data_IF_286107802873
#
_entry.id   IF_286107802873
#
_cell.length_a   1.000
_cell.length_b   1.000
_cell.length_c   1.000
_cell.angle_alpha   90.00
_cell.angle_beta   90.00
_cell.angle_gamma   90.00
#
_symmetry.space_group_name_H-M   'P 1'
#
loop_
_entity.id
_entity.type
_entity.pdbx_description
1 polymer ?
#
# COMPACT_ATOMS: atom_id res chain seq x y z
N UNK A 1 19.15 22.70 5.23
CA UNK A 1 17.62 21.92 4.24
C UNK A 1 17.44 21.74 5.26
N UNK A 2 15.96 22.42 6.21
CA UNK A 2 15.27 21.64 7.27
C UNK A 2 14.82 20.51 7.01
N UNK A 3 14.70 19.64 8.27
CA UNK A 3 14.60 18.64 8.40
C UNK A 3 13.11 18.87 8.44
N UNK A 4 12.20 18.22 7.33
CA UNK A 4 10.65 17.90 7.57
C UNK A 4 10.27 17.49 7.96
N UNK A 5 9.21 17.70 9.09
CA UNK A 5 8.91 16.58 9.77
C UNK A 5 7.88 15.00 9.21
N UNK A 6 8.14 13.91 9.58
CA UNK A 6 7.53 13.12 9.13
C UNK A 6 6.30 13.20 8.97
N UNK A 7 5.40 13.95 9.86
CA UNK A 7 3.96 14.54 9.74
C UNK A 7 3.59 14.63 8.24
N UNK A 8 4.23 16.32 8.07
CA UNK A 8 4.52 16.99 6.74
C UNK A 8 4.46 16.15 5.43
N UNK A 9 5.14 15.21 5.73
CA UNK A 9 5.79 14.00 4.32
C UNK A 9 4.19 13.23 4.16
N UNK A 10 3.54 12.65 5.66
CA UNK A 10 2.28 11.99 5.46
C UNK A 10 1.20 12.73 4.82
N UNK A 11 1.19 14.28 5.27
CA UNK A 11 0.12 15.13 4.16
C UNK A 11 0.38 15.38 3.08
N UNK A 12 1.84 15.63 2.42
CA UNK A 12 2.21 15.75 1.18
C UNK A 12 1.38 14.26 0.51
N UNK A 13 2.10 12.89 0.90
CA UNK A 13 1.41 11.92 0.57
C UNK A 13 -0.09 11.93 0.35
N UNK A 14 -1.06 12.00 1.69
CA UNK A 14 -2.12 12.05 1.22
C UNK A 14 -2.87 13.28 0.62
N UNK A 15 -2.11 14.50 0.07
CA UNK A 15 -2.14 14.81 -1.01
C UNK A 15 -2.44 14.88 -2.25
N UNK A 16 -1.64 14.15 -2.72
CA UNK A 16 -0.88 13.35 -4.44
C UNK A 16 -2.59 12.17 -4.04
N UNK A 17 -2.14 11.55 -3.34
CA UNK A 17 -3.24 10.60 -3.27
C UNK A 17 -5.00 11.11 -3.39
N UNK A 18 -5.10 11.98 -2.74
CA UNK A 18 -6.66 12.65 -2.82
C UNK A 18 -6.86 13.11 -4.58
N UNK A 19 -5.88 13.89 -5.12
CA UNK A 19 -5.52 14.48 -6.17
C UNK A 19 -5.08 13.20 -7.28
N UNK A 20 -4.93 12.50 -7.16
CA UNK A 20 -4.68 11.28 -8.58
C UNK A 20 -6.38 11.00 -8.70
N UNK A 21 -6.68 10.52 -7.39
CA UNK A 21 -8.12 9.59 -7.24
C UNK A 21 -9.33 10.78 -7.80
N UNK A 22 -9.08 11.99 -7.76
CA UNK A 22 -10.11 12.88 -7.66
C UNK A 22 -10.17 13.06 -9.24
N UNK A 23 -8.98 13.35 -9.91
CA UNK A 23 -8.53 13.17 -11.31
C UNK A 23 -8.74 11.72 -12.17
N UNK A 24 -9.01 10.70 -11.29
CA UNK A 24 -9.80 9.53 -11.75
C UNK A 24 -11.04 9.57 -11.93
N UNK A 25 -11.80 10.35 -11.21
CA UNK A 25 -12.92 10.52 -11.27
C UNK A 25 -13.72 10.04 -10.25
N UNK A 26 -12.53 9.78 -8.83
CA UNK A 26 -13.61 8.97 -7.70
C UNK A 26 -13.16 9.72 -6.56
N UNK A 27 -14.21 9.47 -5.79
CA UNK A 27 -14.59 10.30 -4.38
C UNK A 27 -13.61 9.71 -3.09
N UNK A 28 -12.70 10.39 -2.74
CA UNK A 28 -11.82 9.42 -1.66
C UNK A 28 -12.36 10.34 -0.43
N UNK A 29 -12.22 9.27 0.58
CA UNK A 29 -12.72 9.68 1.82
C UNK A 29 -11.88 9.24 3.12
N UNK A 30 -11.00 10.32 3.48
CA UNK A 30 -10.10 9.57 4.38
C UNK A 30 -11.12 9.42 6.29
N UNK A 31 -10.68 7.95 6.72
CA UNK A 31 -11.02 7.22 7.88
C UNK A 31 -10.20 7.71 9.09
N UNK A 32 -11.00 6.65 10.32
CA UNK A 32 -9.83 7.35 11.86
C UNK A 32 -9.31 5.89 11.57
N UNK A 33 -7.98 5.98 11.97
CA UNK A 33 -6.53 5.65 12.08
C UNK A 33 -7.20 4.18 12.44
N UNK A 34 -8.25 4.09 13.32
CA UNK A 34 -8.98 2.77 14.25
C UNK A 34 -8.94 2.09 13.16
N UNK A 35 -9.50 2.43 11.68
CA UNK A 35 -10.34 1.48 10.92
C UNK A 35 -9.47 0.31 10.07
N UNK A 36 -7.90 0.70 10.05
CA UNK A 36 -6.96 -0.11 9.92
C UNK A 36 -6.73 0.14 8.23
N UNK A 37 -7.09 1.24 7.94
CA UNK A 37 -6.22 1.62 6.45
C UNK A 37 -6.73 3.03 6.52
N UNK A 38 -6.21 4.00 5.44
CA UNK A 38 -6.15 5.30 5.28
C UNK A 38 -7.52 6.33 5.00
N UNK A 39 -7.94 5.41 3.74
CA UNK A 39 -9.35 6.30 2.99
C UNK A 39 -9.70 4.59 2.25
N UNK A 40 -10.86 5.15 1.91
CA UNK A 40 -12.08 4.72 1.09
C UNK A 40 -12.67 5.58 -0.20
N UNK A 41 -11.60 5.03 -1.25
CA UNK A 41 -11.94 5.66 -2.59
C UNK A 41 -13.42 4.87 -3.14
N UNK A 42 -13.91 5.94 -3.95
CA UNK A 42 -15.11 5.12 -4.34
C UNK A 42 -15.38 5.61 -6.12
N UNK A 43 -15.35 4.48 -6.49
CA UNK A 43 -15.79 4.81 -8.54
C UNK A 43 -16.90 5.70 -8.49
N UNK A 44 -17.18 6.06 -9.11
CA UNK A 44 -18.82 6.43 -10.39
C UNK A 44 -19.64 5.53 -10.18
N UNK A 45 -18.84 4.74 -10.64
CA UNK A 45 -19.77 2.57 -11.15
C UNK A 45 -20.04 2.51 -9.41
N UNK A 46 -19.46 2.66 -8.31
CA UNK A 46 -19.98 2.11 -6.76
C UNK A 46 -18.77 1.75 -6.53
N UNK A 47 -17.81 1.09 -7.38
CA UNK A 47 -16.88 0.22 -6.71
C UNK A 47 -16.02 0.54 -5.35
N UNK A 48 -15.81 0.32 -4.52
CA UNK A 48 -14.97 0.78 -2.90
C UNK A 48 -13.86 -0.28 -2.92
N UNK A 49 -12.51 1.22 -2.84
CA UNK A 49 -11.51 0.74 -2.40
C UNK A 49 -10.72 1.21 -1.25
N UNK A 50 -10.61 -0.12 -0.39
CA UNK A 50 -9.55 0.31 1.26
C UNK A 50 -7.99 0.78 0.73
N UNK A 51 -7.46 2.31 0.80
CA UNK A 51 -6.84 2.33 0.48
C UNK A 51 -5.87 2.58 1.83
N UNK A 52 -4.94 2.14 2.04
CA UNK A 52 -2.85 2.19 2.70
C UNK A 52 -2.38 2.65 1.76
N UNK A 53 -1.92 4.07 2.42
CA UNK A 53 -1.12 5.47 1.66
C UNK A 53 0.53 4.98 2.53
N UNK A 54 1.73 4.71 1.62
CA UNK A 54 2.93 4.90 2.32
C UNK A 54 3.64 5.90 1.14
N UNK A 55 4.06 7.07 2.59
CA UNK A 55 5.03 7.96 1.56
C UNK A 55 6.40 7.38 2.27
N UNK A 56 6.95 7.43 0.63
CA UNK A 56 8.51 6.70 0.90
C UNK A 56 9.71 8.33 0.63
N UNK A 57 10.00 9.25 1.14
CA UNK A 57 11.29 10.20 0.77
C UNK A 57 12.34 9.54 0.69
N UNK A 58 12.87 8.88 1.69
CA UNK A 58 14.24 7.89 1.84
C UNK A 58 14.62 6.71 2.04
N UNK A 59 13.35 5.71 2.27
CA UNK A 59 13.48 4.75 2.53
C UNK A 59 12.63 4.24 1.76
N UNK A 60 12.17 3.65 0.74
CA UNK A 60 11.26 2.69 -0.20
C UNK A 60 11.31 1.14 -0.30
N UNK A 61 12.16 0.41 0.98
CA UNK A 61 12.27 -0.71 1.05
C UNK A 61 11.58 -1.53 2.20
N UNK A 62 11.06 -0.73 3.01
CA UNK A 62 10.01 -0.98 4.45
C UNK A 62 8.65 -0.37 3.92
N UNK A 63 7.97 -1.01 4.37
CA UNK A 63 6.45 -0.82 5.24
C UNK A 63 6.46 -1.03 6.48
N UNK A 64 5.19 -0.03 7.13
CA UNK A 64 5.00 -0.06 8.54
C UNK A 64 3.62 -0.78 8.81
N UNK A 65 2.72 -1.39 9.27
CA UNK A 65 1.59 -1.90 9.58
C UNK A 65 1.40 -2.06 10.99
N UNK A 66 0.51 -0.84 11.64
CA UNK A 66 -0.18 -0.84 12.95
C UNK A 66 -1.62 -1.09 13.04
N UNK A 67 -1.24 -2.05 14.31
CA UNK A 67 -2.52 -2.42 14.33
C UNK A 67 -3.23 -4.42 14.03
N UNK A 68 -3.40 -4.80 14.71
CA UNK A 68 -4.13 -6.53 14.38
C UNK A 68 -5.22 -6.02 13.19
N UNK A 69 -6.09 -5.13 13.32
CA UNK A 69 -6.80 -5.10 12.44
C UNK A 69 -6.14 -4.70 10.87
N UNK A 70 -5.37 -3.57 10.93
CA UNK A 70 -5.05 -3.36 9.90
C UNK A 70 -4.02 -4.58 8.80
N UNK A 71 -3.17 -5.44 9.39
CA UNK A 71 -2.53 -6.43 9.42
C UNK A 71 -3.66 -7.30 8.84
N UNK A 72 -4.45 -7.71 9.48
CA UNK A 72 -5.66 -8.47 9.12
C UNK A 72 -6.21 -8.06 8.00
N UNK A 73 -6.88 -6.88 7.52
CA UNK A 73 -7.40 -5.96 6.21
C UNK A 73 -6.06 -6.19 5.38
N UNK A 74 -4.80 -6.10 5.51
CA UNK A 74 -4.23 -6.24 4.38
C UNK A 74 -3.49 -7.47 3.82
N UNK A 75 -3.59 -8.55 4.35
CA UNK A 75 -3.78 -9.70 3.99
C UNK A 75 -4.83 -10.42 3.60
N UNK A 76 -5.92 -10.53 3.93
CA UNK A 76 -6.91 -11.17 3.79
C UNK A 76 -8.25 -10.40 3.48
N UNK A 77 -8.23 -9.08 3.15
CA UNK A 77 -9.16 -8.24 2.59
C UNK A 77 -9.33 -8.27 1.09
N UNK A 78 -10.40 -8.66 -0.25
CA UNK A 78 -9.85 -8.30 -1.49
C UNK A 78 -9.39 -6.88 -2.15
N UNK A 79 -10.23 -6.19 -1.49
CA UNK A 79 -10.42 -4.44 -2.06
C UNK A 79 -9.40 -3.55 -1.22
N UNK A 80 -8.02 -4.49 -0.75
CA UNK A 80 -7.11 -3.68 0.19
C UNK A 80 -6.11 -3.09 -1.20
N UNK A 81 -5.73 -2.01 -1.26
CA UNK A 81 -4.88 -1.87 -2.36
C UNK A 81 -3.61 -0.55 -0.82
N UNK A 82 -2.32 -0.92 -1.65
CA UNK A 82 -1.46 0.08 -1.30
C UNK A 82 -0.88 1.14 -2.08
N UNK A 83 -0.70 2.35 -1.86
CA UNK A 83 -0.43 3.45 -2.54
C UNK A 83 1.02 3.74 -1.98
N UNK A 84 2.00 3.56 -2.97
CA UNK A 84 2.98 4.54 -2.55
C UNK A 84 3.73 5.21 -3.23
N UNK A 85 3.30 6.51 -2.44
CA UNK A 85 3.99 8.04 -3.09
C UNK A 85 5.01 8.23 -2.56
N UNK A 86 6.10 8.60 -3.65
CA UNK A 86 7.74 8.51 -4.02
C UNK A 86 7.77 10.30 -4.08
N UNK A 87 8.29 11.17 -2.93
CA UNK A 87 8.72 12.15 -2.62
C UNK A 87 10.13 12.27 -2.62
N UNK A 88 11.02 13.33 -3.23
CA UNK A 88 9.81 14.01 -4.20
C UNK A 88 9.81 13.98 -5.37
N UNK A 89 9.75 13.02 -6.15
CA UNK A 89 9.36 12.44 -7.55
C UNK A 89 7.83 12.70 -8.15
N UNK A 90 7.31 13.00 -6.59
CA UNK A 90 5.59 13.16 -7.04
C UNK A 90 4.95 11.68 -7.79
N UNK A 91 5.24 10.63 -7.49
CA UNK A 91 5.02 9.23 -8.73
C UNK A 91 4.03 8.69 -6.87
N UNK A 92 2.79 8.27 -7.64
CA UNK A 92 1.65 7.01 -7.13
C UNK A 92 2.00 5.83 -8.06
N UNK A 93 2.26 5.01 -6.93
CA UNK A 93 2.51 3.59 -7.17
C UNK A 93 0.87 2.89 -6.51
N UNK A 94 -0.16 2.31 -7.53
CA UNK A 94 -0.87 1.71 -7.30
C UNK A 94 -1.17 0.09 -6.78
N UNK A 95 -1.55 -0.21 -6.21
CA UNK A 95 -1.02 -1.90 -6.24
C UNK A 95 -2.03 -2.64 -5.45
N UNK A 96 -2.64 -3.95 -5.95
CA UNK A 96 -3.04 -4.89 -4.73
C UNK A 96 -2.20 -5.23 -3.82
N UNK A 97 -2.91 -5.07 -2.54
CA UNK A 97 -1.72 -5.24 -1.68
C UNK A 97 -1.65 -6.60 -1.41
N UNK A 98 -2.37 -7.84 -1.23
CA UNK A 98 -2.22 -9.41 -1.29
C UNK A 98 -1.11 -9.21 -2.82
N UNK A 99 -1.71 -8.91 -3.67
CA UNK A 99 -1.02 -9.72 -4.83
C UNK A 99 0.53 -9.61 -4.98
N UNK A 100 0.49 -8.06 -4.48
CA UNK A 100 2.07 -6.99 -4.09
C UNK A 100 2.65 -7.94 -3.44
N UNK A 101 2.69 -7.80 -2.01
CA UNK A 101 3.07 -9.13 -1.00
C UNK A 101 3.64 -10.36 -1.22
N UNK A 102 2.95 -11.43 -1.70
CA UNK A 102 3.11 -12.02 -1.91
C UNK A 102 4.71 -12.08 -2.77
N UNK A 103 3.93 -11.66 -4.24
CA UNK A 103 4.91 -11.38 -5.02
C UNK A 103 6.15 -10.96 -4.44
N UNK A 104 6.60 -9.87 -3.81
CA UNK A 104 7.93 -9.38 -2.28
C UNK A 104 8.18 -10.74 -2.12
N UNK A 105 7.20 -11.17 -0.95
CA UNK A 105 7.57 -12.17 -0.46
C UNK A 105 7.98 -13.57 -1.13
N UNK A 106 7.70 -14.20 -2.41
CA UNK A 106 8.16 -14.85 -3.52
C UNK A 106 9.55 -14.51 -4.02
N UNK A 107 9.88 -13.82 -4.23
CA UNK A 107 11.39 -13.25 -4.83
C UNK A 107 12.60 -13.56 -3.34
N UNK A 108 12.27 -13.98 -1.89
CA UNK A 108 12.67 -14.03 -0.75
C UNK A 108 12.36 -15.79 -0.68
N UNK A 109 11.95 -16.64 -1.26
CA UNK A 109 11.26 -17.98 -1.55
C UNK A 109 10.80 -18.38 -0.07
N UNK A 110 9.85 -17.32 0.26
CA UNK A 110 8.67 -17.58 1.61
C UNK A 110 7.64 -17.90 1.42
N UNK A 111 7.59 -19.09 1.46
CA UNK A 111 5.86 -19.67 0.93
C UNK A 111 4.94 -19.89 1.76
N UNK A 112 5.50 -20.37 2.72
CA UNK A 112 4.44 -20.53 4.22
C UNK A 112 4.33 -19.43 4.96
N UNK A 113 4.40 -17.94 5.01
CA UNK A 113 4.37 -17.09 5.51
C UNK A 113 2.57 -16.76 5.91
N UNK A 114 1.72 -16.88 5.18
CA UNK A 114 0.16 -16.50 5.53
C UNK A 114 -0.37 -17.42 6.35
N UNK A 115 0.02 -18.54 6.67
CA UNK A 115 -0.26 -19.61 7.21
C UNK A 115 -0.14 -19.38 8.84
N UNK A 116 1.45 -19.09 9.07
CA UNK A 116 1.75 -18.52 10.20
C UNK A 116 1.46 -17.36 10.56
N UNK A 117 1.25 -16.23 9.41
CA UNK A 117 0.77 -15.09 10.25
C UNK A 117 -0.65 -15.14 10.71
N UNK A 118 -1.75 -15.57 9.63
CA UNK A 118 -3.16 -15.95 10.13
C UNK A 118 -3.15 -16.90 11.51
N UNK A 119 -2.61 -17.82 12.02
CA UNK A 119 -2.33 -18.30 13.19
C UNK A 119 -1.66 -17.52 14.52
N UNK A 120 -1.08 -16.80 13.96
CA UNK A 120 -0.31 -15.47 14.55
C UNK A 120 -1.41 -14.45 15.06
N UNK A 121 -1.95 -14.05 14.26
CA UNK A 121 -3.38 -13.15 14.54
C UNK A 121 -4.67 -14.09 15.41
N UNK A 122 -5.06 -15.03 15.46
CA UNK A 122 -5.77 -15.56 16.21
C UNK A 122 -5.73 -16.18 17.24
N UNK A 123 -4.30 -16.48 17.46
CA UNK A 123 -3.91 -16.44 18.85
C UNK A 123 -3.96 -15.46 19.51
N UNK A 124 -3.23 -13.81 19.31
CA UNK A 124 -3.37 -12.67 19.27
C UNK A 124 -4.83 -12.30 19.46
N UNK A 125 -5.63 -12.22 19.24
CA UNK A 125 -7.08 -11.87 18.89
C UNK A 125 -7.88 -13.11 20.38
N UNK A 126 -7.38 -13.64 20.43
CA UNK A 126 -7.92 -14.67 21.69
C UNK A 126 -7.47 -14.69 23.16
N UNK A 127 -5.98 -14.61 23.17
CA UNK A 127 -5.75 -13.86 24.05
C UNK A 127 -6.00 -12.55 24.35
N UNK A 128 -6.02 -11.35 23.99
CA UNK A 128 -6.72 -10.10 24.38
C UNK A 128 -8.30 -10.28 24.94
N UNK A 129 -8.72 -11.45 24.02
CA UNK A 129 -10.27 -11.53 24.73
C UNK A 129 -9.75 -12.22 26.03
N UNK A 130 -9.16 -13.39 26.29
CA UNK A 130 -9.46 -13.91 27.50
C UNK A 130 -8.52 -13.30 28.35
N UNK A 131 -7.68 -12.49 28.45
CA UNK A 131 -6.66 -11.96 29.43
C UNK A 131 -7.35 -10.51 29.81
N UNK A 132 -7.81 -9.80 29.19
CA UNK A 132 -8.08 -8.44 29.34
C UNK A 132 -6.94 -7.46 28.64
N UNK A 133 -6.17 -7.95 28.09
CA UNK A 133 -4.49 -7.25 27.61
C UNK A 133 -5.15 -6.90 26.62
N UNK A 134 -4.54 -5.47 25.94
CA UNK A 134 -4.51 -5.12 24.60
C UNK A 134 -3.34 -4.93 23.64
N UNK A 135 -3.28 -5.88 23.03
CA UNK A 135 -1.91 -5.68 22.19
C UNK A 135 -1.86 -4.92 20.63
N UNK A 136 -0.89 -4.34 20.59
CA UNK A 136 -0.83 -3.19 19.94
C UNK A 136 0.10 -3.94 18.58
N UNK A 137 -0.17 -4.71 17.67
CA UNK A 137 1.31 -5.44 17.55
C UNK A 137 1.39 -4.48 16.37
N UNK A 138 2.84 -4.27 15.89
CA UNK A 138 3.01 -3.75 14.49
C UNK A 138 3.96 -4.81 13.80
N UNK A 139 3.65 -5.07 12.32
CA UNK A 139 4.89 -5.61 11.58
C UNK A 139 5.61 -4.95 10.54
N UNK A 140 6.41 -5.08 10.13
CA UNK A 140 7.57 -4.27 9.66
C UNK A 140 7.96 -4.97 7.89
N UNK A 141 7.73 -4.85 6.91
CA UNK A 141 7.65 -5.96 6.02
C UNK A 141 8.79 -5.23 5.03
N UNK A 142 9.45 -5.98 5.28
CA UNK A 142 11.29 -5.97 4.03
C UNK A 142 10.35 -5.95 2.22
N UNK A 143 10.78 -4.84 1.87
CA UNK A 143 10.27 -5.24 0.03
C UNK A 143 12.05 -6.13 -0.36
N UNK A 144 11.68 -6.72 -1.01
CA UNK A 144 13.00 -7.50 -1.80
C UNK A 144 13.51 -6.53 -2.73
N UNK A 145 12.49 -5.86 -3.39
CA UNK A 145 13.06 -4.90 -4.70
C UNK A 145 12.35 -3.37 -4.05
N UNK A 146 13.25 -2.23 -3.90
CA UNK A 146 12.84 -1.09 -3.49
C UNK A 146 11.70 -0.32 -4.34
N UNK A 147 10.93 0.14 -3.99
CA UNK A 147 9.75 0.82 -4.78
C UNK A 147 10.32 1.31 -6.22
N UNK A 148 11.37 2.88 -5.86
CA UNK A 148 11.87 3.30 -7.23
C UNK A 148 12.55 2.40 -8.01
N UNK A 149 13.28 1.23 -7.82
CA UNK A 149 13.94 0.93 -8.65
C UNK A 149 12.73 -0.55 -9.49
N UNK A 150 11.31 -0.96 -9.02
CA UNK A 150 10.55 -1.30 -9.12
C UNK A 150 9.53 -0.56 -10.66
N UNK A 151 9.94 0.80 -10.15
CA UNK A 151 8.88 2.19 -10.93
C UNK A 151 10.15 2.20 -12.18
N UNK A 152 11.38 1.65 -12.24
CA UNK A 152 12.41 1.66 -13.53
C UNK A 152 12.22 0.94 -14.06
N UNK A 153 12.06 -0.56 -13.54
CA UNK A 153 11.98 -1.69 -13.95
C UNK A 153 10.58 -2.01 -15.22
N UNK A 154 9.78 -1.48 -14.70
CA UNK A 154 8.50 -1.42 -15.20
C UNK A 154 8.31 -0.35 -16.54
N UNK A 155 8.96 0.84 -16.01
CA UNK A 155 9.20 1.55 -17.09
C UNK A 155 10.11 1.54 -18.58
N UNK A 156 11.02 0.74 -18.01
CA UNK A 156 12.14 0.33 -19.05
C UNK A 156 11.51 -0.66 -20.03
N UNK A 157 10.27 -1.74 -19.61
CA UNK A 157 9.84 -2.83 -20.00
C UNK A 157 10.51 -4.41 -20.00
N UNK A 158 11.76 -4.10 -19.08
CA UNK A 158 12.52 -5.36 -19.31
C UNK A 158 11.64 -6.31 -17.92
N UNK A 159 10.31 -6.66 -17.96
CA UNK A 159 9.88 -7.00 -16.41
C UNK A 159 8.94 -8.19 -16.78
N UNK A 160 9.19 -9.11 -15.79
CA UNK A 160 8.56 -10.46 -16.04
C UNK A 160 7.09 -10.07 -15.65
N UNK A 161 6.41 -11.13 -16.25
CA UNK A 161 5.03 -11.20 -16.01
C UNK A 161 4.08 -11.01 -14.75
N UNK A 162 4.80 -11.42 -13.28
CA UNK A 162 4.15 -11.41 -12.30
C UNK A 162 4.12 -9.97 -12.00
N UNK A 163 5.00 -9.22 -12.59
CA UNK A 163 4.86 -7.66 -11.81
C UNK A 163 3.20 -7.01 -12.27
N UNK A 164 2.97 -7.25 -13.49
CA UNK A 164 2.18 -7.04 -13.94
C UNK A 164 0.77 -7.31 -13.72
N UNK A 165 0.74 -8.54 -12.75
CA UNK A 165 -0.41 -8.80 -11.73
C UNK A 165 -0.54 -8.19 -10.33
N UNK A 166 0.62 -7.20 -10.11
CA UNK A 166 0.49 -7.39 -8.60
C UNK A 166 1.15 -5.25 -8.40
N UNK A 167 1.01 -4.62 -9.91
CA UNK A 167 0.89 -2.93 -9.76
C UNK A 167 0.15 -2.78 -10.52
N UNK A 168 -1.02 -2.26 -10.74
CA UNK A 168 -2.24 -1.56 -11.44
C UNK A 168 -1.81 -0.44 -11.89
N UNK A 169 -1.16 0.69 -11.64
CA UNK A 169 -1.16 1.79 -12.34
C UNK A 169 -0.01 2.31 -11.70
N UNK A 170 0.47 3.38 -12.32
CA UNK A 170 1.48 4.76 -11.87
C UNK A 170 1.89 5.56 -12.56
N UNK A 171 1.09 6.86 -11.32
CA UNK A 171 1.07 7.86 -12.28
C UNK A 171 1.68 9.19 -11.52
N UNK A 172 2.38 10.03 -12.65
CA UNK A 172 3.36 11.28 -11.63
C UNK A 172 2.37 12.49 -11.83
N UNK A 173 2.45 13.68 -11.02
CA UNK A 173 2.20 14.87 -11.03
C UNK A 173 3.43 15.32 -11.87
N UNK A 174 3.17 16.30 -12.68
CA UNK A 174 4.13 16.82 -13.25
C UNK A 174 3.13 18.38 -12.93
N UNK A 175 3.02 18.91 -14.02
CA UNK A 175 1.92 20.22 -14.63
C UNK A 175 0.60 19.38 -14.05
N UNK A 176 0.20 18.43 -14.86
CA UNK A 176 -1.01 17.89 -14.59
C UNK A 176 -0.57 16.60 -14.61
N UNK A 177 -1.65 15.36 -14.22
CA UNK A 177 -1.66 13.88 -13.88
C UNK A 177 -1.21 13.40 -15.22
N UNK A 178 -0.16 12.38 -15.02
CA UNK A 178 0.32 11.92 -16.65
C UNK A 178 0.43 10.48 -15.76
N UNK A 179 -0.09 9.68 -16.16
CA UNK A 179 -0.30 8.05 -16.23
C UNK A 179 0.65 7.17 -17.23
N UNK A 180 1.67 6.79 -16.38
CA UNK A 180 2.84 6.61 -16.70
C UNK A 180 2.36 4.47 -16.84
N UNK A 181 1.68 4.57 -16.35
CA UNK A 181 1.69 2.79 -16.57
C UNK A 181 0.27 2.13 -15.95
N UNK A 182 -0.28 1.45 -16.53
CA UNK A 182 -1.55 0.81 -16.41
C UNK A 182 -1.76 -0.87 -17.05
N UNK A 183 -2.42 -1.45 -15.88
CA UNK A 183 -2.72 -2.96 -16.55
C UNK A 183 -3.88 -3.10 -17.15
N UNK A 184 -3.85 -3.26 -18.66
CA UNK A 184 -5.58 -3.43 -18.61
C UNK A 184 -6.21 -4.50 -18.42
N UNK A 185 -6.86 -5.00 -17.28
CA UNK A 185 -7.59 -5.82 -17.19
C UNK A 185 -8.58 -6.01 -18.22
N UNK A 186 -8.09 -7.81 -18.80
CA UNK A 186 -8.98 -8.55 -20.42
C UNK A 186 -10.48 -9.14 -19.35
#
# INVERSE_FOLDING_TARGET
MREEHGASIEKIGSGLVSSVETYKGCSLQFVRRTSGFNGLSVYKSGEVRKIEIKTMQKSDYWISINGIRAIDKLFFERDYWLYFVLVPENIVVMTKALPFLRFQLSLDKKLNFLDELEGWIKSTKRLSKNSGLKFLPKINIKLSTPIRKLVEEILSGEYNFDWKNSVIEIWKMEATWKQLFIVQEE
#
